data_IF_121207694005
#
_entry.id   IF_121207694005
#
_cell.length_a   1.000
_cell.length_b   1.000
_cell.length_c   1.000
_cell.angle_alpha   90.00
_cell.angle_beta   90.00
_cell.angle_gamma   90.00
#
_symmetry.space_group_name_H-M   'P 1'
#
loop_
_entity.id
_entity.type
_entity.pdbx_description
1 polymer ?
#
# COMPACT_ATOMS: atom_id res chain seq x y z
N UNK A 1 19.85 -7.00 4.13
CA UNK A 1 19.12 -6.78 2.69
C UNK A 1 18.77 -7.91 1.93
N UNK A 2 19.28 -8.89 2.16
CA UNK A 2 18.41 -9.98 1.03
C UNK A 2 16.33 -10.48 1.81
N UNK A 3 16.74 -10.61 3.35
CA UNK A 3 15.36 -10.35 3.89
C UNK A 3 14.64 -9.62 3.55
N UNK A 4 14.84 -8.28 3.28
CA UNK A 4 14.14 -6.93 2.89
C UNK A 4 13.14 -7.06 1.52
N UNK A 5 13.85 -7.39 0.80
CA UNK A 5 13.80 -7.45 -0.63
C UNK A 5 12.62 -8.99 -0.27
N UNK A 6 12.74 -10.12 0.21
CA UNK A 6 11.64 -11.14 0.09
C UNK A 6 10.68 -10.59 1.12
N UNK A 7 10.54 -9.86 2.27
CA UNK A 7 9.50 -9.30 3.26
C UNK A 7 8.56 -8.95 2.17
N UNK A 8 8.94 -7.68 1.37
CA UNK A 8 8.40 -6.66 0.77
C UNK A 8 7.66 -7.44 -0.49
N UNK A 9 7.91 -8.76 -0.37
CA UNK A 9 7.06 -9.65 -1.73
C UNK A 9 5.39 -10.32 -0.90
N UNK A 10 5.69 -10.45 0.18
CA UNK A 10 4.59 -11.12 1.16
C UNK A 10 4.30 -9.86 2.02
N UNK A 11 3.41 -8.41 2.16
CA UNK A 11 3.23 -8.09 3.16
C UNK A 11 1.51 -8.57 3.63
N UNK A 12 1.55 -9.85 4.00
CA UNK A 12 0.30 -10.91 4.48
C UNK A 12 -0.19 -9.98 5.74
N UNK A 13 0.87 -9.51 6.49
CA UNK A 13 -0.03 -9.10 7.95
C UNK A 13 -0.22 -7.54 7.65
N UNK A 14 -0.10 -7.08 6.72
CA UNK A 14 0.12 -5.05 6.91
C UNK A 14 -1.60 -4.60 6.02
N UNK A 15 -2.20 -5.82 5.22
CA UNK A 15 -3.27 -5.68 4.33
C UNK A 15 -4.52 -5.32 5.77
N UNK A 16 -4.43 -5.25 6.71
CA UNK A 16 -4.82 -4.89 8.07
C UNK A 16 -4.92 -3.82 8.89
N UNK A 17 -3.77 -3.04 8.94
CA UNK A 17 -3.19 -2.19 9.93
C UNK A 17 -2.50 -0.59 9.24
N UNK A 18 -1.88 -0.33 8.01
CA UNK A 18 -1.49 0.31 7.13
C UNK A 18 -2.77 1.97 7.23
N UNK A 19 -3.55 1.59 7.95
CA UNK A 19 -4.43 2.68 8.01
C UNK A 19 -4.04 3.72 9.62
N UNK A 20 -3.45 3.57 10.49
CA UNK A 20 -3.13 4.17 11.72
C UNK A 20 -1.41 4.42 11.54
N UNK A 21 -1.00 5.42 10.77
CA UNK A 21 -0.72 6.92 11.51
C UNK A 21 -0.33 7.92 10.87
N UNK A 22 -1.31 8.30 9.79
CA UNK A 22 -1.42 9.33 8.99
C UNK A 22 -1.87 10.60 10.40
N UNK A 23 -1.17 11.07 11.41
CA UNK A 23 -1.87 12.04 12.85
C UNK A 23 -1.42 13.44 11.97
N UNK A 24 -2.44 13.73 11.40
CA UNK A 24 -2.17 15.35 10.71
C UNK A 24 -3.95 16.28 10.00
N UNK A 25 -4.76 16.32 11.07
CA UNK A 25 -6.09 16.28 10.35
C UNK A 25 -6.10 17.54 9.03
N UNK A 26 -5.89 16.62 7.62
CA UNK A 26 -7.04 17.68 6.69
C UNK A 26 -8.16 16.61 6.42
N UNK A 27 -8.91 17.66 6.29
CA UNK A 27 -10.46 17.51 6.09
C UNK A 27 -10.36 16.87 3.90
N UNK A 28 -9.87 15.81 4.22
CA UNK A 28 -10.50 15.03 3.06
C UNK A 28 -10.99 13.52 3.28
N UNK A 29 -12.33 13.52 3.68
CA UNK A 29 -13.07 12.50 4.17
C UNK A 29 -13.15 11.65 2.77
N UNK A 30 -12.34 11.35 2.21
CA UNK A 30 -13.02 9.82 1.39
C UNK A 30 -12.58 8.77 2.33
N UNK A 31 -13.68 8.66 3.38
CA UNK A 31 -13.37 7.27 4.06
C UNK A 31 -13.78 5.82 2.72
N UNK A 32 -12.66 4.84 2.61
CA UNK A 32 -13.00 4.08 1.70
C UNK A 32 -14.44 3.54 1.54
N UNK A 33 -15.11 3.43 2.67
CA UNK A 33 -16.70 3.67 2.66
C UNK A 33 -17.58 4.20 1.89
N UNK A 34 -17.20 5.31 1.53
CA UNK A 34 -17.97 6.05 0.56
C UNK A 34 -17.73 5.62 -1.34
N UNK A 35 -16.35 5.16 -1.38
CA UNK A 35 -16.31 5.25 -2.95
C UNK A 35 -15.01 3.74 -2.82
N UNK A 36 -15.40 3.00 -3.93
CA UNK A 36 -14.77 2.01 -3.87
C UNK A 36 -14.03 1.71 -6.07
N UNK A 37 -12.95 1.25 -5.75
CA UNK A 37 -12.64 1.76 -6.90
C UNK A 37 -11.75 -0.06 -7.27
N UNK A 38 -12.77 -0.43 -8.74
CA UNK A 38 -12.10 -2.14 -9.43
C UNK A 38 -11.30 -1.62 -10.88
N UNK A 39 -10.44 -2.56 -11.05
CA UNK A 39 -9.91 -2.66 -11.78
C UNK A 39 -9.39 -3.80 -12.72
N UNK A 40 -9.73 -4.46 -13.60
CA UNK A 40 -9.75 -5.68 -14.30
C UNK A 40 -8.60 -5.77 -15.69
N UNK A 41 -7.36 -4.31 -15.76
CA UNK A 41 -6.79 -4.50 -16.59
C UNK A 41 -7.38 -3.90 -17.90
N UNK A 42 -7.84 -3.69 -18.19
CA UNK A 42 -8.71 -2.64 -19.07
C UNK A 42 -9.93 -1.59 -18.51
N UNK A 43 -10.54 -1.47 -17.21
CA UNK A 43 -11.42 -0.47 -17.60
C UNK A 43 -11.61 -0.53 -15.52
N UNK A 44 -10.72 1.11 -15.62
CA UNK A 44 -11.32 1.30 -14.15
C UNK A 44 -12.90 1.93 -13.43
N UNK A 45 -13.08 0.80 -12.97
CA UNK A 45 -14.91 1.12 -12.47
C UNK A 45 -14.67 1.71 -10.57
N UNK A 46 -15.60 3.09 -10.81
CA UNK A 46 -15.21 3.94 -9.01
C UNK A 46 -16.33 3.34 -9.38
N UNK A 47 -17.27 2.96 -8.08
CA UNK A 47 -18.53 3.01 -7.39
C UNK A 47 -18.73 4.37 -6.14
N UNK A 48 -19.42 4.99 -6.51
CA UNK A 48 -20.44 5.31 -5.03
C UNK A 48 -21.40 4.64 -3.81
N UNK A 49 -20.69 4.40 -3.33
CA UNK A 49 -21.59 3.04 -2.56
C UNK A 49 -22.84 4.04 -2.11
N UNK A 50 -22.72 5.31 -1.53
CA UNK A 50 -23.88 6.21 -0.77
C UNK A 50 -25.07 7.35 -1.86
N UNK A 51 -24.71 6.66 -3.02
CA UNK A 51 -25.00 7.36 -4.52
C UNK A 51 -25.62 6.16 -5.24
N UNK A 52 -25.12 4.91 -4.95
CA UNK A 52 -25.31 3.58 -5.94
C UNK A 52 -25.32 3.81 -7.47
N UNK A 53 -24.11 4.40 -7.91
CA UNK A 53 -23.83 5.63 -8.94
C UNK A 53 -22.09 4.48 -9.62
N UNK A 54 -22.06 4.45 -10.43
CA UNK A 54 -20.95 4.01 -10.90
C UNK A 54 -20.46 4.51 -12.21
N UNK A 55 -19.03 4.98 -12.33
CA UNK A 55 -18.64 5.51 -13.18
C UNK A 55 -17.26 4.50 -14.08
N UNK A 56 -17.34 4.29 -15.31
CA UNK A 56 -16.22 3.04 -16.17
C UNK A 56 -15.38 3.95 -16.22
N UNK A 57 -14.26 3.98 -16.43
CA UNK A 57 -13.06 5.02 -17.25
C UNK A 57 -12.19 3.65 -18.11
N UNK A 58 -12.10 3.61 -19.52
CA UNK A 58 -11.15 2.52 -20.34
C UNK A 58 -9.54 2.74 -19.81
N UNK A 59 -8.74 2.27 -19.34
CA UNK A 59 -7.57 2.69 -18.69
C UNK A 59 -6.56 1.16 -19.40
N UNK A 60 -6.66 0.93 -20.59
CA UNK A 60 -6.66 -0.83 -20.71
C UNK A 60 -4.66 -0.42 -20.37
N UNK A 61 -4.60 -1.41 -19.50
CA UNK A 61 -2.76 -1.75 -19.17
C UNK A 61 -2.69 -2.66 -18.06
N UNK A 62 -1.82 -2.50 -17.11
CA UNK A 62 -1.27 -3.14 -15.80
C UNK A 62 -1.87 -2.21 -14.83
N UNK A 63 -1.92 -2.42 -13.46
CA UNK A 63 -1.96 -1.78 -12.59
C UNK A 63 -0.63 -1.02 -12.62
N UNK A 64 0.66 -0.79 -12.64
CA UNK A 64 1.54 0.40 -12.90
C UNK A 64 0.63 1.40 -13.60
N UNK A 65 0.58 0.88 -14.85
CA UNK A 65 0.04 2.07 -16.05
C UNK A 65 -1.31 2.53 -15.27
N UNK A 66 -2.05 2.07 -14.66
CA UNK A 66 -3.25 2.51 -13.67
C UNK A 66 -2.92 3.42 -12.96
N UNK A 67 -1.80 3.02 -11.99
CA UNK A 67 -1.33 4.30 -10.47
C UNK A 67 -0.58 5.10 -11.49
N UNK A 68 0.28 5.08 -12.42
CA UNK A 68 0.59 6.41 -13.35
C UNK A 68 -0.29 7.38 -13.94
N UNK A 69 -1.34 7.20 -14.38
CA UNK A 69 -2.46 7.85 -14.74
C UNK A 69 -3.32 8.32 -14.03
N UNK A 70 -3.60 7.67 -12.54
CA UNK A 70 -4.23 8.28 -11.70
C UNK A 70 -3.35 9.55 -10.93
N UNK A 71 -1.84 9.50 -10.87
CA UNK A 71 -1.12 10.02 -10.44
C UNK A 71 -0.71 11.20 -11.09
N UNK A 72 -0.34 10.89 -12.62
CA UNK A 72 0.67 12.19 -12.98
C UNK A 72 -0.69 13.11 -13.71
N UNK A 73 -1.76 12.55 -14.48
CA UNK A 73 -2.55 13.18 -15.08
C UNK A 73 -3.68 13.47 -14.23
N UNK A 74 -4.52 12.83 -13.30
CA UNK A 74 -5.59 13.48 -12.45
C UNK A 74 -4.92 13.46 -10.90
N UNK A 75 -3.55 13.96 -10.61
CA UNK A 75 -2.97 14.60 -9.36
C UNK A 75 -3.22 13.80 -8.35
N UNK A 76 -4.26 12.32 -8.32
CA UNK A 76 -4.56 12.37 -7.02
C UNK A 76 -3.12 11.17 -5.92
N UNK A 77 -3.60 11.55 -4.74
CA UNK A 77 -2.94 11.50 -3.61
C UNK A 77 -3.29 10.17 -3.85
N UNK A 78 -2.18 8.91 -3.88
CA UNK A 78 -2.64 7.43 -3.98
C UNK A 78 -1.81 6.95 -2.65
N UNK A 79 -2.27 7.19 -1.12
CA UNK A 79 -1.23 6.36 -0.17
C UNK A 79 -0.97 4.89 -0.31
N UNK A 80 0.20 4.06 -0.38
CA UNK A 80 0.41 2.85 -0.35
C UNK A 80 0.01 2.78 -1.75
N UNK A 81 0.17 3.26 -2.97
CA UNK A 81 0.01 2.47 -4.04
C UNK A 81 1.22 2.02 -4.81
N UNK A 82 2.45 2.20 -3.82
CA UNK A 82 3.64 1.96 -4.49
C UNK A 82 3.72 0.68 -4.20
N UNK A 83 3.08 -0.14 -2.84
CA UNK A 83 2.76 -1.37 -2.56
C UNK A 83 1.98 -2.50 -3.71
N UNK A 84 1.49 -1.69 -4.84
CA UNK A 84 0.75 -2.56 -5.55
C UNK A 84 1.53 -2.40 -6.94
N UNK A 85 2.84 -1.54 -6.98
CA UNK A 85 3.71 -1.79 -8.35
C UNK A 85 4.76 -2.88 -8.60
N UNK A 86 4.78 -3.48 -9.74
CA UNK A 86 5.51 -4.73 -9.73
C UNK A 86 6.92 -4.29 -8.91
N UNK A 87 7.40 -3.20 -9.71
CA UNK A 87 9.10 -3.10 -9.15
C UNK A 87 8.88 -2.12 -7.31
N UNK A 88 7.84 -2.76 -6.68
CA UNK A 88 7.39 -1.89 -4.99
C UNK A 88 8.24 -1.76 -4.27
N UNK A 89 9.64 -2.74 -4.08
CA UNK A 89 10.58 -2.92 -2.84
C UNK A 89 11.70 -1.78 -3.45
N UNK A 90 11.84 -1.25 -4.92
CA UNK A 90 12.63 -0.30 -5.39
C UNK A 90 11.93 1.44 -5.01
N UNK A 91 10.41 1.50 -5.47
CA UNK A 91 9.94 2.43 -5.39
C UNK A 91 10.18 3.03 -3.33
N UNK A 92 9.68 1.95 -2.81
CA UNK A 92 9.18 2.10 -1.60
C UNK A 92 11.04 2.26 -0.74
N UNK A 93 11.79 1.49 -1.10
CA UNK A 93 12.85 1.82 -0.70
C UNK A 93 13.72 3.21 -1.48
N UNK A 94 13.40 3.96 -2.16
CA UNK A 94 13.34 5.36 -2.93
C UNK A 94 13.62 6.43 -1.81
N UNK A 95 15.06 6.79 -1.58
CA UNK A 95 14.83 7.96 -0.48
C UNK A 95 15.03 7.32 1.24
N UNK A 96 14.87 6.02 1.26
CA UNK A 96 15.01 5.84 2.95
C UNK A 96 16.53 6.34 3.04
N UNK A 97 16.35 6.41 4.48
CA UNK A 97 18.12 6.82 5.02
C UNK A 97 17.89 5.97 6.50
N UNK A 98 16.69 5.64 7.02
CA UNK A 98 16.87 4.83 7.97
C UNK A 98 15.92 3.53 7.93
N UNK A 99 16.42 2.36 8.61
CA UNK A 99 15.49 1.22 8.51
C UNK A 99 15.82 0.54 9.94
N UNK A 100 14.65 0.22 10.53
CA UNK A 100 14.65 -0.49 11.87
C UNK A 100 14.04 -1.79 11.98
N UNK A 101 13.96 -2.69 12.88
CA UNK A 101 13.38 -3.85 13.11
C UNK A 101 13.25 -3.41 14.52
N UNK A 102 11.53 -3.72 14.62
CA UNK A 102 10.94 -3.04 15.88
C UNK A 102 10.82 -4.94 16.39
N UNK A 103 11.42 -5.71 16.00
CA UNK A 103 10.81 -7.40 16.69
C UNK A 103 9.59 -7.70 16.16
N UNK A 104 9.35 -8.81 16.50
CA UNK A 104 7.86 -9.43 16.52
C UNK A 104 6.66 -9.10 17.61
N UNK A 105 5.61 -9.08 16.76
CA UNK A 105 4.11 -9.00 17.86
C UNK A 105 3.23 -9.43 16.77
N UNK A 106 1.93 -9.93 17.34
CA UNK A 106 0.69 -10.70 17.31
C UNK A 106 -0.37 -9.29 16.14
N UNK A 107 -0.47 -9.84 14.97
CA UNK A 107 -1.62 -9.08 14.41
C UNK A 107 -2.56 -10.46 13.42
N UNK A 108 -3.84 -9.73 14.27
CA UNK A 108 -4.96 -10.70 14.03
C UNK A 108 -4.59 -11.76 14.15
N UNK A 109 -4.08 -12.33 15.16
CA UNK A 109 -3.77 -13.89 15.97
C UNK A 109 -3.02 -14.52 15.14
N UNK A 110 -1.73 -13.56 14.12
CA UNK A 110 -0.63 -14.28 13.98
C UNK A 110 0.35 -13.09 14.10
N UNK A 111 1.69 -14.29 14.61
CA UNK A 111 2.68 -13.65 14.78
C UNK A 111 3.79 -12.95 14.15
N UNK A 112 3.93 -11.88 13.56
CA UNK A 112 4.14 -10.81 12.32
C UNK A 112 5.64 -10.16 12.59
N UNK A 113 6.85 -9.67 12.06
CA UNK A 113 8.05 -8.99 12.12
C UNK A 113 7.28 -7.29 11.73
N UNK A 114 7.68 -6.84 12.70
CA UNK A 114 7.31 -4.83 12.39
C UNK A 114 8.81 -4.44 11.76
N UNK A 115 8.73 -4.01 10.73
CA UNK A 115 9.69 -2.95 10.21
C UNK A 115 9.61 -1.52 9.86
N UNK A 116 10.08 -0.93 10.52
CA UNK A 116 10.01 0.46 10.35
C UNK A 116 10.93 1.46 9.52
N UNK A 117 11.01 2.62 8.75
CA UNK A 117 11.75 3.23 7.45
C UNK A 117 11.03 4.42 7.97
N UNK A 118 12.23 5.14 7.27
CA UNK A 118 12.19 6.54 7.33
C UNK A 118 12.66 7.27 6.29
N UNK A 119 11.97 8.23 5.76
CA UNK A 119 12.49 9.30 4.46
C UNK A 119 12.00 10.43 4.64
N UNK A 120 12.92 11.12 3.98
CA UNK A 120 12.47 12.87 4.70
C UNK A 120 11.13 13.75 4.60
N UNK A 121 10.10 12.67 4.17
CA UNK A 121 8.66 13.11 4.13
C UNK A 121 7.74 12.45 5.03
N UNK A 122 8.13 10.99 4.93
CA UNK A 122 7.60 10.22 5.26
C UNK A 122 7.80 8.82 6.25
N UNK A 123 7.74 8.22 7.56
CA UNK A 123 8.33 7.47 7.73
C UNK A 123 7.10 6.38 8.01
N UNK A 124 7.23 4.96 7.33
CA UNK A 124 6.51 3.67 7.23
C UNK A 124 6.66 2.87 7.75
N UNK A 125 5.90 2.07 8.45
CA UNK A 125 6.10 0.54 8.97
C UNK A 125 5.34 -0.80 8.29
N UNK A 126 5.98 -1.86 7.96
CA UNK A 126 5.72 -2.99 7.33
C UNK A 126 5.35 -4.08 8.74
N UNK A 127 4.41 -4.83 8.77
CA UNK A 127 4.06 -6.06 9.36
C UNK A 127 4.15 -7.33 7.78
N UNK A 128 4.98 -8.06 8.38
CA UNK A 128 4.96 -9.21 8.09
C UNK A 128 4.76 -10.55 8.52
N UNK A 129 3.85 -11.33 8.17
CA UNK A 129 3.48 -12.71 9.14
C UNK A 129 4.95 -13.42 9.21
N UNK A 130 5.26 -13.66 10.43
CA UNK A 130 6.11 -15.17 10.46
C UNK A 130 5.61 -16.31 9.81
N UNK A 131 5.98 -16.39 8.37
CA UNK A 131 5.06 -17.57 8.03
C UNK A 131 5.83 -18.46 6.49
N UNK A 132 6.46 -19.68 6.74
CA UNK A 132 7.34 -20.52 6.47
C UNK A 132 8.36 -20.25 5.74
N UNK A 133 9.61 -19.44 6.00
CA UNK A 133 10.78 -20.22 5.75
C UNK A 133 11.39 -19.26 6.75
N UNK A 134 12.27 -20.04 8.05
CA UNK A 134 13.06 -20.27 8.76
C UNK A 134 13.92 -20.69 7.10
N UNK A 135 14.76 -19.71 6.69
CA UNK A 135 16.01 -20.27 6.24
C UNK A 135 16.90 -20.29 7.53
N UNK A 136 16.74 -21.60 8.36
CA UNK A 136 17.71 -21.90 9.19
C UNK A 136 17.37 -23.99 9.23
#
# INVERSE_FOLDING_TARGET
MPILRRAFVLAACAAATLLTTASRPRPQTTSADTWQNLFDGKTLTLLGKNVNKYTQVEIPGTVDHLIDELKDKYGLPLPAADLLLTNSYDELMDGVYDAKDLGSGVVNGEECDSLAFRKDEVDFQIWITQGAQGLG
#
